data_IF_981912531101
#
_entry.id   IF_981912531101
#
_cell.length_a   1.000
_cell.length_b   1.000
_cell.length_c   1.000
_cell.angle_alpha   90.00
_cell.angle_beta   90.00
_cell.angle_gamma   90.00
#
_symmetry.space_group_name_H-M   'P 1'
#
loop_
_entity.id
_entity.type
_entity.pdbx_description
1 polymer ?
#
# COMPACT_ATOMS: atom_id res chain seq x y z
N UNK A 1 -45.52 -14.60 -40.17
CA UNK A 1 -46.92 -14.96 -39.26
C UNK A 1 -46.81 -14.84 -38.30
N UNK A 2 -47.50 -14.04 -37.47
CA UNK A 2 -47.38 -13.26 -36.11
C UNK A 2 -46.72 -13.47 -35.33
N UNK A 3 -46.42 -12.35 -34.81
CA UNK A 3 -46.30 -11.39 -34.06
C UNK A 3 -47.27 -11.86 -32.94
N UNK A 4 -46.74 -11.92 -31.51
CA UNK A 4 -47.49 -11.48 -30.41
C UNK A 4 -46.08 -11.37 -28.77
N UNK A 5 -46.30 -9.65 -28.42
CA UNK A 5 -46.02 -9.00 -27.32
C UNK A 5 -45.90 -9.66 -26.22
N UNK A 6 -44.88 -9.98 -25.31
CA UNK A 6 -45.49 -10.19 -24.32
C UNK A 6 -45.01 -9.38 -22.95
N UNK A 7 -45.27 -8.36 -22.45
CA UNK A 7 -45.05 -7.23 -21.51
C UNK A 7 -44.06 -8.12 -20.80
N UNK A 8 -43.38 -6.41 -20.12
CA UNK A 8 -42.52 -5.84 -19.37
C UNK A 8 -43.06 -6.05 -18.18
N UNK A 9 -42.84 -7.01 -16.64
CA UNK A 9 -42.77 -6.77 -15.92
C UNK A 9 -41.63 -6.42 -14.75
N UNK A 10 -41.80 -4.94 -14.47
CA UNK A 10 -40.65 -4.77 -13.33
C UNK A 10 -40.53 -5.30 -12.23
N UNK A 11 -39.59 -5.85 -11.86
CA UNK A 11 -39.63 -6.61 -10.47
C UNK A 11 -38.82 -5.38 -9.55
N UNK A 12 -39.71 -4.98 -8.77
CA UNK A 12 -39.68 -4.16 -7.46
C UNK A 12 -38.60 -4.94 -6.31
N UNK A 13 -37.67 -4.81 -6.36
CA UNK A 13 -36.76 -5.91 -5.04
C UNK A 13 -36.69 -4.36 -3.76
N UNK A 14 -37.60 -5.47 -2.61
CA UNK A 14 -37.86 -4.59 -1.53
C UNK A 14 -36.44 -4.86 -1.23
N UNK A 15 -36.20 -3.97 -0.24
CA UNK A 15 -34.97 -4.04 1.07
C UNK A 15 -36.17 -4.11 2.21
N UNK A 16 -35.54 -5.43 2.78
CA UNK A 16 -36.40 -5.79 3.60
C UNK A 16 -35.19 -5.72 4.88
N UNK A 17 -35.43 -4.29 5.72
CA UNK A 17 -34.66 -4.25 6.95
C UNK A 17 -35.36 -5.05 8.01
N UNK A 18 -34.84 -6.14 8.79
CA UNK A 18 -35.11 -6.69 10.19
C UNK A 18 -34.58 -5.41 11.29
N UNK A 19 -35.75 -5.09 11.70
CA UNK A 19 -35.42 -4.06 12.86
C UNK A 19 -36.58 -5.05 13.95
N UNK A 20 -36.02 -6.03 14.57
CA UNK A 20 -36.64 -6.39 15.97
C UNK A 20 -37.42 -5.42 16.75
N UNK A 21 -38.84 -5.26 16.92
CA UNK A 21 -39.91 -4.67 17.74
C UNK A 21 -39.97 -5.27 18.79
N UNK A 22 -39.65 -4.97 19.89
CA UNK A 22 -39.88 -5.74 21.14
C UNK A 22 -41.00 -4.32 21.45
N UNK A 23 -42.71 -5.21 21.73
CA UNK A 23 -43.87 -4.41 21.98
C UNK A 23 -43.75 -4.09 23.53
N UNK A 24 -43.54 -2.98 23.75
CA UNK A 24 -44.02 -2.24 25.16
C UNK A 24 -45.96 -1.43 24.76
N UNK A 25 -46.86 -2.14 25.43
CA UNK A 25 -47.97 -1.44 25.45
C UNK A 25 -47.88 -0.68 26.60
N UNK A 26 -48.83 0.71 26.06
CA UNK A 26 -49.05 1.88 27.02
C UNK A 26 -49.01 2.93 26.47
N UNK A 27 -50.04 3.86 25.34
CA UNK A 27 -50.44 5.35 25.65
C UNK A 27 -50.59 6.10 25.18
N UNK A 28 -51.24 6.98 23.93
CA UNK A 28 -51.38 8.21 23.87
C UNK A 28 -50.21 8.64 22.90
N UNK A 29 -51.37 8.86 21.24
CA UNK A 29 -50.61 9.98 20.12
C UNK A 29 -50.74 11.44 20.95
N UNK A 30 -49.75 11.26 20.77
CA UNK A 30 -50.09 13.24 20.78
C UNK A 30 -48.13 13.40 19.87
N UNK A 31 -48.10 12.89 18.95
CA UNK A 31 -46.63 13.53 17.90
C UNK A 31 -47.06 14.35 17.70
N UNK A 32 -46.46 15.43 18.56
CA UNK A 32 -45.85 17.01 18.54
C UNK A 32 -44.32 16.69 17.69
N UNK A 33 -44.87 17.23 16.38
CA UNK A 33 -43.19 16.88 15.96
C UNK A 33 -41.73 17.49 16.79
N UNK A 34 -41.06 16.85 16.67
CA UNK A 34 -39.74 16.94 17.38
C UNK A 34 -39.45 18.46 16.81
N UNK A 35 -39.13 19.53 17.66
CA UNK A 35 -38.76 20.60 17.39
C UNK A 35 -37.60 20.06 16.87
N UNK A 36 -37.07 20.90 16.13
CA UNK A 36 -35.55 21.15 16.00
C UNK A 36 -35.03 22.20 17.29
N UNK A 37 -34.28 21.23 18.51
CA UNK A 37 -33.54 21.93 19.12
C UNK A 37 -32.84 22.78 18.53
N UNK A 38 -32.79 24.40 18.98
CA UNK A 38 -31.59 25.10 18.38
C UNK A 38 -30.49 24.42 19.07
N UNK A 39 -29.36 24.44 18.13
CA UNK A 39 -28.17 23.96 18.59
C UNK A 39 -27.68 25.61 19.68
N UNK A 40 -27.28 25.26 20.42
CA UNK A 40 -26.16 26.47 21.33
C UNK A 40 -24.98 26.20 21.54
N UNK A 41 -23.72 27.12 21.38
CA UNK A 41 -22.40 26.98 21.81
C UNK A 41 -22.19 26.62 23.38
N UNK A 42 -21.08 25.97 23.74
CA UNK A 42 -20.80 26.08 25.31
C UNK A 42 -20.38 27.55 25.72
N UNK A 43 -20.73 27.58 27.38
CA UNK A 43 -20.71 28.95 27.49
C UNK A 43 -18.88 29.06 28.20
N UNK A 44 -18.45 29.90 27.01
CA UNK A 44 -16.99 30.23 27.06
C UNK A 44 -16.71 31.62 28.42
N UNK A 45 -17.58 31.51 29.27
CA UNK A 45 -17.50 32.19 30.77
C UNK A 45 -17.20 31.16 31.05
N UNK A 46 -17.63 30.19 31.08
CA UNK A 46 -17.46 28.82 32.61
C UNK A 46 -16.47 27.96 31.63
N UNK A 47 -15.59 27.53 32.37
CA UNK A 47 -14.67 25.89 32.03
C UNK A 47 -15.77 24.96 31.62
N UNK A 48 -15.24 24.51 31.10
CA UNK A 48 -15.71 23.18 30.72
C UNK A 48 -14.87 21.61 30.66
N UNK A 49 -15.69 20.85 31.14
CA UNK A 49 -15.28 19.55 32.21
C UNK A 49 -15.14 18.29 31.26
N UNK A 50 -14.09 17.78 30.67
CA UNK A 50 -13.63 16.57 30.75
C UNK A 50 -13.78 15.14 32.03
N UNK A 51 -15.14 14.47 32.13
CA UNK A 51 -14.97 13.51 33.00
C UNK A 51 -14.60 12.46 32.84
N UNK A 52 -14.92 11.42 31.70
CA UNK A 52 -15.21 10.36 31.19
C UNK A 52 -14.70 10.13 29.88
N UNK A 53 -14.69 8.62 29.46
CA UNK A 53 -15.09 7.73 28.26
C UNK A 53 -15.06 6.86 28.16
N UNK A 54 -16.17 6.23 27.24
CA UNK A 54 -16.50 4.68 27.79
C UNK A 54 -16.59 4.31 25.92
N UNK A 55 -16.97 2.95 25.42
CA UNK A 55 -15.35 2.44 26.30
C UNK A 55 -14.08 2.50 25.76
N UNK A 56 -13.40 1.78 27.01
CA UNK A 56 -11.69 2.53 27.21
C UNK A 56 -11.05 1.73 25.97
N UNK A 57 -11.45 0.96 24.94
CA UNK A 57 -11.06 -0.10 24.00
C UNK A 57 -11.57 -0.03 22.64
N UNK A 58 -11.73 -0.23 21.54
CA UNK A 58 -12.15 -0.66 20.50
C UNK A 58 -11.37 -0.51 19.24
N UNK A 59 -11.94 -1.02 17.99
CA UNK A 59 -11.20 -0.32 16.54
C UNK A 59 -12.08 0.44 16.10
N UNK A 60 -11.76 0.50 14.42
CA UNK A 60 -12.36 1.50 13.55
C UNK A 60 -14.17 1.59 13.86
N UNK A 61 -14.88 2.77 13.69
CA UNK A 61 -16.38 2.63 14.31
C UNK A 61 -16.71 2.73 15.40
N UNK A 62 -15.85 2.11 16.36
CA UNK A 62 -16.21 2.14 18.14
C UNK A 62 -16.79 3.39 18.29
N UNK A 63 -18.52 3.79 18.10
CA UNK A 63 -18.45 4.63 19.25
C UNK A 63 -18.11 5.18 20.56
N UNK A 64 -17.64 6.21 20.59
CA UNK A 64 -17.26 6.15 22.33
C UNK A 64 -18.27 7.69 22.91
N UNK A 65 -18.63 7.07 23.95
CA UNK A 65 -19.48 8.43 24.62
C UNK A 65 -18.55 8.72 25.77
N UNK A 66 -18.55 10.19 25.30
CA UNK A 66 -17.19 10.92 26.71
C UNK A 66 -18.84 11.81 27.22
N UNK A 67 -18.26 12.32 28.19
CA UNK A 67 -19.16 12.64 29.65
C UNK A 67 -18.45 13.96 30.04
N UNK A 68 -19.19 14.73 30.34
CA UNK A 68 -18.52 15.93 30.93
C UNK A 68 -19.85 17.01 31.16
N UNK A 69 -19.10 18.35 31.04
CA UNK A 69 -20.13 19.28 31.37
C UNK A 69 -19.13 20.46 30.67
N UNK A 70 -20.32 21.14 30.09
CA UNK A 70 -20.41 22.57 29.14
C UNK A 70 -19.69 22.42 28.07
N UNK A 71 -20.57 21.30 26.94
CA UNK A 71 -20.11 21.03 26.05
C UNK A 71 -20.63 21.49 25.06
N UNK A 72 -21.89 22.30 25.29
CA UNK A 72 -22.54 22.84 24.59
C UNK A 72 -23.24 21.97 23.30
N UNK A 73 -24.41 22.30 22.19
CA UNK A 73 -24.84 21.15 21.27
C UNK A 73 -24.39 21.38 20.00
N UNK A 74 -23.96 22.41 19.89
CA UNK A 74 -23.30 23.28 18.37
C UNK A 74 -22.01 22.15 17.97
N UNK A 75 -22.00 21.41 17.01
CA UNK A 75 -20.59 21.00 16.84
C UNK A 75 -19.57 21.56 16.41
N UNK A 76 -19.50 22.90 15.71
CA UNK A 76 -19.00 23.47 14.93
C UNK A 76 -18.08 24.26 16.08
N UNK A 77 -18.42 23.89 17.56
CA UNK A 77 -17.53 24.59 18.28
C UNK A 77 -16.77 23.19 19.23
N UNK A 78 -16.56 22.04 19.15
CA UNK A 78 -16.48 20.81 20.14
C UNK A 78 -15.03 20.05 18.44
N UNK A 79 -14.34 19.76 18.43
CA UNK A 79 -13.46 18.73 17.97
C UNK A 79 -13.01 17.54 18.89
N UNK A 80 -13.32 16.08 18.14
CA UNK A 80 -12.80 15.35 19.33
C UNK A 80 -11.72 14.58 18.42
N UNK A 81 -10.13 14.01 19.00
CA UNK A 81 -9.37 13.27 18.61
C UNK A 81 -8.88 12.20 19.23
N UNK A 82 -8.80 10.99 18.94
CA UNK A 82 -8.13 9.83 19.61
C UNK A 82 -6.61 9.79 18.75
N UNK A 83 -5.82 9.35 19.74
CA UNK A 83 -4.40 9.74 19.78
C UNK A 83 -4.03 10.78 18.36
N UNK A 84 -4.52 11.95 18.14
CA UNK A 84 -4.65 12.98 17.42
C UNK A 84 -5.10 13.05 16.23
N UNK A 85 -6.18 11.87 16.21
CA UNK A 85 -6.99 11.74 15.04
C UNK A 85 -8.48 11.88 14.97
N UNK A 86 -8.68 12.55 14.44
CA UNK A 86 -10.49 13.59 14.60
C UNK A 86 -11.09 12.59 14.12
N UNK A 87 -12.07 12.40 15.30
CA UNK A 87 -12.94 11.34 15.43
C UNK A 87 -14.60 12.54 14.93
N UNK A 88 -15.43 12.11 14.19
CA UNK A 88 -16.38 12.54 13.67
C UNK A 88 -17.51 12.74 14.86
N UNK A 89 -17.70 13.30 15.56
CA UNK A 89 -19.16 13.70 16.29
C UNK A 89 -20.32 13.12 15.32
N UNK A 90 -21.19 11.90 15.93
CA UNK A 90 -22.68 11.88 15.32
C UNK A 90 -23.43 12.32 16.58
N UNK A 91 -23.25 12.93 17.53
CA UNK A 91 -24.17 13.45 18.12
C UNK A 91 -23.62 14.15 19.72
N UNK A 92 -24.40 15.38 20.10
CA UNK A 92 -24.03 15.85 21.12
C UNK A 92 -24.85 16.55 21.83
N UNK A 93 -24.64 16.69 23.16
CA UNK A 93 -25.44 17.70 24.26
C UNK A 93 -24.41 18.16 24.76
N UNK A 94 -25.08 18.98 26.28
CA UNK A 94 -24.06 20.07 26.99
C UNK A 94 -23.05 18.99 27.98
N UNK A 95 -24.16 17.82 28.47
CA UNK A 95 -23.07 16.87 29.21
C UNK A 95 -22.28 15.67 28.33
N UNK A 96 -22.88 15.00 26.93
CA UNK A 96 -22.14 14.01 26.20
C UNK A 96 -21.82 14.24 25.11
N UNK A 97 -20.93 13.44 24.54
CA UNK A 97 -20.76 13.90 22.86
C UNK A 97 -20.33 12.15 22.84
N UNK A 98 -21.28 12.09 21.48
CA UNK A 98 -21.11 10.68 20.61
C UNK A 98 -20.29 11.06 19.55
N UNK A 99 -19.24 10.25 19.82
CA UNK A 99 -17.45 10.23 18.63
C UNK A 99 -17.36 8.85 18.12
N UNK A 100 -17.04 8.77 17.11
CA UNK A 100 -16.72 7.69 15.57
C UNK A 100 -14.97 7.33 16.29
N UNK A 101 -14.39 6.76 16.53
CA UNK A 101 -12.82 6.32 16.42
C UNK A 101 -12.39 5.77 14.83
N UNK A 102 -11.86 7.08 14.44
CA UNK A 102 -11.52 6.88 13.21
C UNK A 102 -10.40 5.70 13.00
N UNK A 103 -10.26 5.51 11.77
CA UNK A 103 -9.45 4.54 11.41
C UNK A 103 -7.93 4.86 12.08
N UNK A 104 -7.24 3.85 12.31
CA UNK A 104 -5.82 4.12 12.83
C UNK A 104 -5.76 5.12 13.94
N UNK A 105 -6.36 5.19 14.54
CA UNK A 105 -6.41 5.96 15.82
C UNK A 105 -4.97 5.82 16.73
N UNK A 106 -4.49 4.56 16.29
CA UNK A 106 -3.97 3.87 17.53
C UNK A 106 -3.97 4.50 18.66
N UNK A 107 -3.39 3.44 19.99
CA UNK A 107 -3.77 3.51 21.53
C UNK A 107 -3.35 5.55 21.90
N UNK A 108 -3.56 6.10 22.45
CA UNK A 108 -3.67 7.10 22.57
C UNK A 108 -4.94 8.08 23.37
N UNK A 109 -4.52 9.06 24.08
CA UNK A 109 -5.52 9.59 24.54
C UNK A 109 -6.66 10.26 23.85
N UNK A 110 -7.65 10.42 24.57
CA UNK A 110 -9.05 10.82 23.68
C UNK A 110 -8.90 12.53 24.62
N UNK A 111 -8.82 13.67 23.26
CA UNK A 111 -8.88 14.94 23.40
C UNK A 111 -10.10 15.47 22.69
N UNK A 112 -10.51 16.50 23.49
CA UNK A 112 -11.55 17.39 23.15
C UNK A 112 -11.11 19.13 23.05
N UNK A 113 -11.10 19.82 22.24
CA UNK A 113 -10.87 20.80 21.43
C UNK A 113 -12.27 22.19 22.14
N UNK A 114 -12.40 22.29 22.60
CA UNK A 114 -13.77 23.35 22.88
C UNK A 114 -13.46 24.67 22.49
N UNK A 115 -14.38 25.37 21.71
CA UNK A 115 -14.23 26.82 21.45
C UNK A 115 -14.11 27.25 19.88
N UNK A 116 -14.23 28.41 19.61
CA UNK A 116 -13.51 29.20 18.06
C UNK A 116 -12.74 29.81 18.03
N UNK A 117 -12.15 30.13 17.03
CA UNK A 117 -10.99 30.40 16.73
C UNK A 117 -9.74 30.84 17.27
N UNK A 118 -9.27 32.12 18.36
CA UNK A 118 -8.35 32.08 18.83
C UNK A 118 -8.81 31.87 20.46
N UNK A 119 -9.72 31.05 20.76
CA UNK A 119 -10.43 30.46 22.12
C UNK A 119 -10.91 29.21 22.14
N UNK A 120 -10.24 28.60 21.89
CA UNK A 120 -10.43 27.50 22.01
C UNK A 120 -9.36 26.32 23.25
N UNK A 121 -10.21 25.99 23.95
CA UNK A 121 -9.29 25.60 25.01
C UNK A 121 -8.94 23.52 24.96
N UNK A 122 -8.19 22.87 25.16
CA UNK A 122 -7.64 21.53 25.00
C UNK A 122 -7.64 20.69 26.04
N UNK A 123 -8.74 20.05 26.07
CA UNK A 123 -9.08 18.99 27.55
C UNK A 123 -8.46 17.32 27.16
N UNK A 124 -7.81 16.65 28.24
CA UNK A 124 -7.37 15.58 27.23
C UNK A 124 -7.48 14.33 28.48
N UNK A 125 -8.10 13.24 28.39
CA UNK A 125 -8.83 11.99 29.22
C UNK A 125 -7.04 11.57 30.07
N UNK A 126 -7.22 11.48 31.53
CA UNK A 126 -6.37 10.77 32.24
C UNK A 126 -5.52 9.08 31.41
N UNK A 127 -6.84 8.33 31.02
CA UNK A 127 -6.26 7.02 30.63
C UNK A 127 -6.16 7.13 28.77
N UNK A 128 -5.48 6.42 28.48
CA UNK A 128 -5.45 5.99 26.73
C UNK A 128 -6.61 5.24 26.53
N UNK A 129 -7.37 5.64 25.18
CA UNK A 129 -7.90 4.61 24.68
C UNK A 129 -7.37 3.51 24.22
N UNK A 130 -7.67 2.43 24.37
CA UNK A 130 -6.93 1.18 23.46
C UNK A 130 -7.15 0.73 22.50
N UNK A 131 -6.71 0.97 21.42
CA UNK A 131 -6.59 0.95 19.89
C UNK A 131 -6.73 -0.61 19.46
N UNK A 132 -7.66 -1.39 19.03
CA UNK A 132 -7.81 -2.71 18.46
C UNK A 132 -7.97 -2.64 17.02
N UNK A 133 -6.77 -2.85 16.45
CA UNK A 133 -6.24 -3.37 15.25
C UNK A 133 -7.07 -4.89 14.88
N UNK A 134 -7.69 -4.84 14.26
CA UNK A 134 -8.45 -6.19 13.33
C UNK A 134 -8.13 -6.10 11.74
N UNK A 135 -6.82 -7.04 11.75
CA UNK A 135 -6.44 -6.94 10.18
C UNK A 135 -6.75 -8.07 9.68
N UNK A 136 -7.26 -8.39 8.57
CA UNK A 136 -7.41 -9.64 7.85
C UNK A 136 -6.72 -9.44 6.06
N UNK A 137 -6.14 -10.61 5.69
CA UNK A 137 -5.88 -10.42 4.38
C UNK A 137 -7.11 -11.45 3.67
N UNK A 138 -6.94 -10.68 2.82
CA UNK A 138 -8.19 -10.96 2.07
C UNK A 138 -7.76 -10.97 0.66
N UNK A 139 -8.17 -11.96 -0.80
CA UNK A 139 -7.85 -12.16 -1.40
C UNK A 139 -8.82 -10.75 -2.14
N UNK A 140 -8.28 -9.83 -3.42
CA UNK A 140 -9.07 -8.82 -3.77
C UNK A 140 -9.01 -9.03 -5.25
N UNK A 141 -8.16 -9.56 -6.14
CA UNK A 141 -8.23 -10.23 -7.50
C UNK A 141 -7.72 -11.32 -7.76
N UNK A 142 -8.06 -11.80 -8.29
CA UNK A 142 -7.62 -13.43 -8.94
C UNK A 142 -8.22 -14.10 -8.43
N UNK A 143 -8.26 -15.70 -9.31
CA UNK A 143 -8.88 -16.47 -8.86
C UNK A 143 -7.66 -17.65 -8.21
N UNK A 144 -7.71 -18.20 -7.25
CA UNK A 144 -7.02 -19.21 -6.51
C UNK A 144 -6.37 -20.46 -7.17
N UNK A 145 -5.34 -20.82 -8.03
CA UNK A 145 -5.12 -21.76 -8.71
C UNK A 145 -5.76 -21.64 -9.79
N UNK A 146 -6.41 -20.91 -10.81
CA UNK A 146 -6.58 -20.46 -12.05
C UNK A 146 -5.78 -19.53 -12.50
N UNK A 147 -4.53 -20.08 -12.83
CA UNK A 147 -3.46 -19.67 -13.80
C UNK A 147 -4.41 -18.92 -15.17
N UNK A 148 -4.29 -17.49 -15.71
CA UNK A 148 -4.70 -16.63 -17.12
C UNK A 148 -4.28 -15.66 -17.01
N UNK A 149 -4.89 -15.13 -18.11
CA UNK A 149 -4.92 -13.31 -18.47
C UNK A 149 -6.20 -13.48 -19.07
N UNK A 150 -7.05 -13.40 -17.82
CA UNK A 150 -8.66 -12.75 -18.51
C UNK A 150 -9.04 -11.58 -17.72
N UNK A 151 -9.48 -10.25 -18.30
CA UNK A 151 -9.77 -8.84 -17.98
C UNK A 151 -11.08 -9.55 -17.28
N UNK A 152 -11.66 -8.21 -16.62
CA UNK A 152 -12.78 -8.34 -15.86
C UNK A 152 -13.09 -8.17 -14.42
N UNK A 153 -14.47 -8.29 -14.04
CA UNK A 153 -14.10 -7.38 -12.34
C UNK A 153 -13.21 -8.53 -11.48
N UNK A 154 -12.98 -8.16 -10.82
CA UNK A 154 -11.55 -8.64 -9.35
C UNK A 154 -12.08 -9.90 -9.17
N UNK A 155 -13.31 -10.69 -8.97
CA UNK A 155 -13.83 -11.66 -8.63
C UNK A 155 -13.48 -12.94 -10.14
N UNK A 156 -13.65 -12.17 -10.85
CA UNK A 156 -13.89 -13.06 -12.50
C UNK A 156 -12.72 -12.67 -13.06
N UNK A 157 -11.46 -12.10 -12.58
CA UNK A 157 -10.13 -12.05 -13.70
C UNK A 157 -9.05 -12.90 -13.19
N UNK A 158 -8.38 -13.36 -14.06
CA UNK A 158 -7.00 -14.37 -13.97
C UNK A 158 -6.18 -13.84 -14.15
N UNK A 159 -5.14 -13.78 -13.18
CA UNK A 159 -3.62 -13.75 -13.00
C UNK A 159 -2.92 -15.22 -13.54
N UNK A 160 -1.86 -14.83 -14.04
CA UNK A 160 -0.82 -15.00 -14.43
C UNK A 160 0.04 -15.68 -13.47
N UNK A 161 1.38 -14.74 -13.48
CA UNK A 161 2.35 -14.35 -12.19
C UNK A 161 2.33 -13.62 -12.05
N UNK A 162 1.69 -12.66 -10.75
CA UNK A 162 2.21 -11.00 -10.79
C UNK A 162 3.35 -11.05 -9.61
N UNK A 163 4.27 -10.49 -11.16
CA UNK A 163 5.88 -10.13 -10.33
C UNK A 163 5.74 -8.95 -9.64
N UNK A 164 5.01 -7.75 -9.77
CA UNK A 164 5.48 -6.38 -9.32
C UNK A 164 4.07 -5.54 -9.36
N UNK A 165 4.07 -5.07 -8.43
CA UNK A 165 2.68 -3.82 -8.38
C UNK A 165 2.92 -2.82 -7.43
N UNK A 166 1.98 -1.57 -8.11
CA UNK A 166 2.35 -0.65 -7.38
C UNK A 166 1.07 0.74 -7.56
N UNK A 167 1.00 1.23 -6.50
CA UNK A 167 -0.26 1.73 -6.95
C UNK A 167 0.18 3.17 -6.99
N UNK A 168 -1.03 3.81 -7.68
CA UNK A 168 -1.12 5.49 -7.86
C UNK A 168 -1.69 6.25 -6.71
N UNK A 169 -1.07 7.42 -6.67
CA UNK A 169 -2.31 8.92 -6.16
C UNK A 169 -3.69 8.09 -5.93
N UNK A 170 -4.14 7.74 -7.20
CA UNK A 170 -5.54 7.62 -6.99
C UNK A 170 -6.26 6.62 -6.34
N UNK A 171 -5.27 5.35 -6.35
CA UNK A 171 -5.37 4.33 -5.78
C UNK A 171 -5.56 3.34 -7.10
N UNK A 172 -5.26 3.29 -8.13
CA UNK A 172 -5.08 2.46 -9.33
C UNK A 172 -4.12 1.25 -8.62
N UNK A 173 -4.07 0.64 -8.69
CA UNK A 173 -3.12 -1.03 -8.95
C UNK A 173 -2.21 -1.07 -10.00
N UNK A 174 -1.14 -0.83 -10.66
CA UNK A 174 -0.98 -1.16 -11.51
C UNK A 174 0.09 -2.57 -11.38
N UNK A 175 0.19 -3.63 -12.13
CA UNK A 175 0.96 -4.78 -11.73
C UNK A 175 1.37 -5.51 -13.66
N UNK A 176 2.29 -6.08 -13.00
CA UNK A 176 3.61 -6.65 -14.10
C UNK A 176 2.94 -7.81 -14.13
N UNK A 177 2.48 -8.72 -14.71
CA UNK A 177 1.57 -10.40 -15.11
C UNK A 177 2.69 -10.81 -15.90
N UNK A 178 3.56 -12.13 -15.38
CA UNK A 178 4.20 -13.01 -15.92
C UNK A 178 5.35 -12.13 -16.64
N UNK A 179 5.85 -11.70 -16.03
CA UNK A 179 7.45 -10.81 -16.48
C UNK A 179 8.73 -11.17 -17.17
N UNK A 180 9.16 -12.55 -15.70
CA UNK A 180 10.36 -12.82 -15.86
C UNK A 180 10.81 -14.44 -16.67
N UNK A 181 11.09 -14.08 -17.68
CA UNK A 181 12.05 -15.73 -18.32
C UNK A 181 10.92 -16.07 -19.49
N UNK A 182 9.88 -15.13 -19.74
CA UNK A 182 8.83 -15.55 -21.03
C UNK A 182 8.78 -14.55 -21.84
N UNK A 183 9.67 -14.58 -23.03
CA UNK A 183 9.45 -13.31 -23.96
C UNK A 183 8.01 -12.84 -24.50
N UNK A 184 7.53 -13.51 -24.14
CA UNK A 184 6.02 -13.15 -25.20
C UNK A 184 4.65 -13.11 -24.43
N UNK A 185 5.04 -13.63 -22.78
CA UNK A 185 3.76 -13.63 -22.00
C UNK A 185 3.74 -12.58 -20.70
N UNK A 186 4.67 -11.39 -20.66
CA UNK A 186 4.60 -10.42 -19.69
C UNK A 186 2.81 -9.66 -20.29
N UNK A 187 2.44 -8.64 -19.41
CA UNK A 187 1.52 -7.49 -19.76
C UNK A 187 1.84 -6.39 -18.56
N UNK A 188 1.70 -5.51 -18.65
CA UNK A 188 1.39 -4.41 -17.95
C UNK A 188 -0.44 -4.50 -17.81
N UNK A 189 -0.49 -4.49 -16.61
CA UNK A 189 -2.67 -4.44 -15.92
C UNK A 189 -2.19 -3.81 -14.98
N UNK A 190 -3.55 -3.18 -14.77
CA UNK A 190 -3.95 -2.42 -13.75
C UNK A 190 -5.32 -3.02 -13.40
N UNK A 191 -5.90 -2.90 -12.00
CA UNK A 191 -6.69 -2.80 -10.98
C UNK A 191 -7.28 -1.74 -10.71
N UNK A 192 -8.87 -1.28 -10.94
CA UNK A 192 -9.33 -0.06 -10.39
C UNK A 192 -10.34 -0.21 -10.55
N UNK A 193 -11.45 0.48 -9.33
CA UNK A 193 -12.66 0.68 -9.47
C UNK A 193 -13.68 -0.84 -9.51
N UNK A 194 -13.17 -2.07 -9.23
CA UNK A 194 -13.57 -3.29 -9.41
C UNK A 194 -12.84 -3.90 -10.48
N UNK A 195 -12.67 -3.14 -11.46
CA UNK A 195 -12.34 -3.96 -12.97
C UNK A 195 -10.79 -4.04 -12.73
N UNK A 196 -9.70 -5.18 -13.62
CA UNK A 196 -9.35 -5.24 -13.86
C UNK A 196 -8.95 -5.40 -15.91
N UNK A 197 -7.82 -4.35 -15.73
CA UNK A 197 -7.82 -4.67 -17.52
C UNK A 197 -6.55 -4.32 -17.86
N UNK A 198 -5.84 -5.04 -19.40
CA UNK A 198 -4.11 -4.94 -19.75
C UNK A 198 -4.26 -3.79 -20.74
N UNK A 199 -3.34 -3.30 -20.60
CA UNK A 199 -3.14 -2.47 -21.05
C UNK A 199 -2.18 -2.40 -21.96
N UNK A 200 -0.63 -3.35 -21.86
CA UNK A 200 -0.05 -3.41 -23.02
C UNK A 200 0.62 -5.11 -22.66
N UNK A 201 0.72 -5.38 -23.55
CA UNK A 201 1.11 -6.69 -23.45
C UNK A 201 2.53 -6.71 -24.54
N UNK A 202 3.40 -7.88 -24.46
CA UNK A 202 4.66 -8.06 -24.91
C UNK A 202 5.06 -8.67 -26.27
N UNK A 203 4.03 -8.88 -26.79
CA UNK A 203 3.88 -9.18 -28.26
C UNK A 203 3.98 -7.57 -29.22
N UNK A 204 3.75 -6.40 -28.56
CA UNK A 204 3.94 -5.32 -29.07
C UNK A 204 5.32 -4.32 -29.08
N UNK A 205 6.04 -4.09 -29.70
CA UNK A 205 7.47 -3.11 -29.57
C UNK A 205 8.24 -3.24 -28.73
N UNK A 206 8.99 -2.23 -27.84
CA UNK A 206 9.77 -2.45 -26.89
C UNK A 206 9.04 -3.13 -25.50
N UNK A 207 8.30 -3.45 -25.66
CA UNK A 207 7.65 -4.21 -24.46
C UNK A 207 8.23 -5.81 -24.19
N UNK A 208 8.77 -6.32 -23.72
CA UNK A 208 8.95 -7.54 -23.65
C UNK A 208 9.02 -8.51 -22.28
N UNK A 209 10.08 -8.47 -21.36
CA UNK A 209 9.91 -8.84 -20.23
C UNK A 209 10.28 -7.87 -18.94
N UNK A 210 9.10 -7.37 -18.62
CA UNK A 210 9.16 -6.51 -17.49
C UNK A 210 9.22 -7.37 -16.45
N UNK A 211 9.78 -6.58 -15.47
CA UNK A 211 10.10 -6.99 -14.49
C UNK A 211 9.91 -5.90 -12.69
N UNK A 212 10.38 -4.64 -13.01
CA UNK A 212 9.61 -4.10 -11.99
C UNK A 212 9.14 -2.40 -12.22
N UNK A 213 8.53 -1.99 -11.50
CA UNK A 213 7.55 -0.64 -11.79
C UNK A 213 8.29 0.62 -10.79
N UNK A 214 7.91 2.05 -11.27
CA UNK A 214 8.73 2.83 -10.37
C UNK A 214 7.68 4.09 -11.09
N UNK A 215 6.66 5.30 -10.33
CA UNK A 215 6.43 6.60 -11.03
C UNK A 215 7.61 7.21 -10.62
N UNK A 216 7.36 8.52 -11.72
CA UNK A 216 7.69 9.93 -11.55
C UNK A 216 7.24 10.52 -10.18
N UNK A 217 7.92 11.48 -9.70
CA UNK A 217 7.44 12.29 -8.51
C UNK A 217 5.80 12.96 -8.55
N UNK A 218 5.71 12.90 -9.89
CA UNK A 218 4.12 13.70 -10.20
C UNK A 218 3.18 12.62 -10.86
N UNK A 219 4.12 11.13 -10.69
CA UNK A 219 3.30 10.17 -11.24
C UNK A 219 2.39 10.05 -12.41
N UNK A 220 3.03 10.96 -13.77
CA UNK A 220 2.36 11.31 -14.98
C UNK A 220 3.11 10.04 -15.59
N UNK A 221 4.20 9.97 -14.98
CA UNK A 221 5.38 8.52 -16.00
C UNK A 221 5.28 7.48 -14.91
N UNK A 222 4.81 6.06 -16.01
CA UNK A 222 5.55 4.92 -15.16
C UNK A 222 6.75 4.15 -15.51
N UNK A 223 8.06 4.10 -15.37
CA UNK A 223 8.93 3.60 -15.60
C UNK A 223 8.82 2.20 -15.68
N UNK A 224 9.01 1.41 -16.28
CA UNK A 224 9.52 -0.02 -16.32
C UNK A 224 10.42 -0.50 -17.03
N UNK A 225 11.20 -1.70 -16.10
CA UNK A 225 12.45 -2.58 -16.02
C UNK A 225 12.13 -3.56 -17.29
N UNK A 226 13.30 -3.94 -17.23
CA UNK A 226 12.73 -5.35 -18.48
C UNK A 226 13.87 -5.89 -18.45
N UNK A 227 13.83 -7.25 -18.15
CA UNK A 227 14.81 -8.65 -18.24
C UNK A 227 15.05 -8.89 -19.54
N UNK A 228 16.16 -7.90 -20.35
CA UNK A 228 16.19 -8.38 -21.67
C UNK A 228 17.44 -8.88 -21.69
N UNK A 229 17.89 -10.15 -22.51
CA UNK A 229 19.35 -10.62 -22.72
C UNK A 229 19.80 -9.99 -24.53
N UNK A 230 20.82 -9.23 -24.63
CA UNK A 230 21.00 -8.79 -25.59
C UNK A 230 22.50 -9.60 -25.65
N UNK A 231 22.58 -10.55 -26.62
CA UNK A 231 23.86 -10.99 -26.76
C UNK A 231 24.70 -9.82 -27.58
N UNK A 232 25.94 -10.26 -27.69
CA UNK A 232 27.40 -9.11 -27.71
C UNK A 232 27.09 -8.70 -29.34
N UNK A 233 26.74 -9.74 -30.04
CA UNK A 233 25.76 -9.09 -31.67
C UNK A 233 25.03 -7.92 -31.88
N UNK A 234 24.38 -7.76 -31.14
CA UNK A 234 23.06 -7.08 -30.88
C UNK A 234 22.39 -6.39 -31.92
N UNK A 235 21.63 -6.85 -32.88
CA UNK A 235 20.50 -6.63 -33.22
C UNK A 235 19.33 -6.13 -33.06
N UNK A 236 19.19 -6.17 -31.99
CA UNK A 236 18.10 -6.19 -31.38
C UNK A 236 17.67 -4.47 -30.67
N UNK A 237 16.59 -4.03 -31.11
CA UNK A 237 16.62 -2.45 -30.42
C UNK A 237 15.72 -2.48 -28.57
N UNK A 238 16.42 -3.68 -28.43
CA UNK A 238 15.45 -3.57 -26.90
C UNK A 238 16.29 -2.85 -25.78
N UNK A 239 14.84 -2.06 -25.10
CA UNK A 239 15.32 -1.09 -23.95
C UNK A 239 15.34 -2.45 -22.33
N UNK A 240 16.14 -1.29 -21.81
CA UNK A 240 16.37 -2.30 -20.44
C UNK A 240 15.19 -1.62 -19.56
N UNK A 241 15.28 -0.06 -19.96
CA UNK A 241 13.86 0.95 -18.79
C UNK A 241 12.97 1.28 -19.98
N UNK A 242 12.13 0.56 -20.01
CA UNK A 242 10.84 1.44 -21.13
C UNK A 242 9.65 2.64 -20.15
N UNK A 243 9.18 3.08 -20.85
CA UNK A 243 8.25 4.53 -19.98
C UNK A 243 6.93 4.48 -20.40
N UNK A 244 5.44 4.30 -19.77
CA UNK A 244 4.29 4.80 -20.25
C UNK A 244 3.68 6.27 -19.74
N UNK A 245 2.93 7.23 -20.37
CA UNK A 245 2.84 8.06 -19.53
C UNK A 245 1.04 8.37 -19.53
N UNK A 246 0.92 8.95 -17.93
CA UNK A 246 -0.88 9.43 -17.46
C UNK A 246 -1.45 10.25 -19.15
N UNK A 247 -0.83 10.74 -19.69
CA UNK A 247 -1.38 11.18 -20.97
C UNK A 247 -1.60 10.07 -22.10
N UNK A 248 -1.11 9.07 -22.68
CA UNK A 248 -1.02 8.17 -23.21
C UNK A 248 -1.73 7.18 -22.76
N UNK A 249 -2.49 6.90 -21.59
CA UNK A 249 -3.52 6.00 -21.09
C UNK A 249 -2.69 4.98 -20.69
N UNK A 250 -1.83 5.55 -19.98
CA UNK A 250 -0.12 4.14 -19.89
C UNK A 250 -0.57 2.84 -21.36
N UNK A 251 -0.54 3.07 -22.31
CA UNK A 251 -0.55 2.36 -22.94
C UNK A 251 0.26 2.74 -24.32
N UNK A 252 1.08 3.49 -24.71
CA UNK A 252 1.82 4.34 -25.57
C UNK A 252 3.89 3.74 -24.82
N UNK A 253 4.05 2.64 -25.24
CA UNK A 253 4.97 2.51 -24.94
C UNK A 253 6.41 3.04 -25.68
N UNK A 254 6.91 3.68 -24.50
CA UNK A 254 8.43 4.54 -24.84
C UNK A 254 9.69 3.60 -24.48
N UNK A 255 10.56 3.93 -25.41
CA UNK A 255 12.46 3.49 -24.64
C UNK A 255 12.75 4.50 -24.00
N UNK A 256 13.28 4.54 -22.93
CA UNK A 256 14.17 5.18 -21.78
C UNK A 256 15.53 5.31 -22.00
N UNK A 257 16.06 3.43 -21.84
CA UNK A 257 17.57 3.28 -21.62
C UNK A 257 18.01 2.52 -22.50
N UNK A 258 19.10 2.07 -22.83
CA UNK A 258 19.45 0.57 -23.67
C UNK A 258 20.85 0.40 -22.72
N UNK A 259 20.97 -0.20 -21.71
CA UNK A 259 22.21 -0.40 -21.46
C UNK A 259 22.59 -2.35 -21.82
N UNK A 260 23.83 -2.13 -22.54
CA UNK A 260 24.48 -3.57 -23.48
C UNK A 260 24.49 -4.67 -22.11
N UNK A 261 24.21 -6.05 -22.46
CA UNK A 261 24.56 -6.78 -22.03
C UNK A 261 23.80 -8.04 -20.81
N UNK A 262 22.70 -7.12 -19.94
CA UNK A 262 22.06 -7.90 -19.07
C UNK A 262 20.72 -7.25 -18.81
N UNK A 263 19.94 -8.51 -17.81
CA UNK A 263 18.75 -8.11 -17.21
C UNK A 263 18.77 -7.35 -16.12
N UNK A 264 18.13 -6.27 -16.31
CA UNK A 264 17.60 -5.38 -15.15
C UNK A 264 17.06 -5.88 -13.87
N UNK A 265 16.87 -5.69 -13.00
CA UNK A 265 16.27 -6.41 -11.90
C UNK A 265 16.43 -5.58 -10.91
N UNK A 266 16.64 -4.16 -10.88
CA UNK A 266 16.14 -3.40 -10.14
C UNK A 266 15.85 -2.09 -10.73
N UNK A 267 14.68 -1.30 -9.73
CA UNK A 267 14.32 0.07 -10.64
C UNK A 267 13.82 0.92 -9.46
N UNK A 268 14.51 2.21 -9.38
CA UNK A 268 14.12 2.96 -8.47
C UNK A 268 13.94 4.22 -9.00
N UNK A 269 13.10 5.53 -8.79
CA UNK A 269 12.61 6.92 -9.27
C UNK A 269 12.96 7.57 -7.85
N UNK A 270 13.87 8.65 -8.11
CA UNK A 270 13.99 9.30 -6.64
C UNK A 270 13.03 10.76 -6.65
N UNK A 271 12.09 10.33 -5.65
CA UNK A 271 10.89 10.84 -5.24
C UNK A 271 10.51 12.24 -5.44
N UNK A 272 11.85 12.85 -5.20
CA UNK A 272 12.07 14.52 -5.16
C UNK A 272 12.56 15.22 -6.90
N UNK A 273 13.43 14.42 -7.24
CA UNK A 273 14.47 14.95 -8.23
C UNK A 273 13.89 13.85 -9.34
N UNK A 274 13.39 12.66 -9.61
CA UNK A 274 12.88 11.99 -10.59
C UNK A 274 13.83 11.82 -11.23
N UNK A 275 15.23 11.19 -10.95
CA UNK A 275 15.99 10.50 -11.09
C UNK A 275 15.85 8.99 -11.28
N UNK A 276 16.45 8.48 -12.64
CA UNK A 276 16.11 6.87 -12.65
C UNK A 276 17.38 6.39 -12.14
N UNK A 277 17.13 5.60 -11.45
CA UNK A 277 18.23 4.60 -11.20
C UNK A 277 17.80 2.56 -10.93
N UNK A 278 18.82 1.78 -11.93
CA UNK A 278 18.38 0.84 -12.24
C UNK A 278 19.77 -0.12 -11.70
N UNK A 279 19.90 -1.74 -11.18
CA UNK A 279 20.38 -2.14 -11.52
C UNK A 279 20.73 -3.25 -12.70
N UNK A 280 21.90 -3.53 -13.21
CA UNK A 280 22.20 -4.91 -14.06
C UNK A 280 22.77 -5.45 -13.03
N UNK A 281 21.79 -7.04 -13.15
CA UNK A 281 21.93 -8.18 -12.19
C UNK A 281 24.07 -9.17 -12.27
N UNK A 282 24.01 -8.64 -14.40
CA UNK A 282 25.41 -9.48 -13.84
C UNK A 282 26.50 -8.89 -14.20
N UNK A 283 26.55 -7.36 -14.32
CA UNK A 283 27.71 -6.79 -13.53
C UNK A 283 27.63 -5.99 -11.61
N UNK A 284 26.19 -6.90 -11.45
CA UNK A 284 26.14 -6.16 -10.14
C UNK A 284 25.92 -4.11 -10.15
N UNK A 285 26.10 -3.43 -10.88
CA UNK A 285 26.56 -2.14 -10.98
C UNK A 285 25.27 -1.32 -10.56
N UNK A 286 24.50 -0.68 -9.86
CA UNK A 286 23.33 0.42 -9.80
C UNK A 286 23.99 1.43 -10.63
N UNK A 287 23.01 1.95 -11.90
CA UNK A 287 23.20 2.88 -12.81
C UNK A 287 22.53 3.98 -12.59
N UNK A 288 22.82 5.46 -12.54
CA UNK A 288 22.00 6.15 -12.93
C UNK A 288 21.34 6.38 -14.58
N UNK A 289 20.68 6.93 -14.44
CA UNK A 289 20.13 7.56 -16.25
C UNK A 289 20.34 8.75 -16.27
N UNK A 290 21.19 9.48 -16.99
CA UNK A 290 21.46 10.65 -17.49
C UNK A 290 21.21 11.66 -18.59
N UNK A 291 20.41 10.78 -19.32
CA UNK A 291 19.40 11.26 -20.28
C UNK A 291 20.42 12.22 -21.36
N UNK A 292 20.40 13.24 -22.56
CA UNK A 292 18.71 12.24 -23.20
C UNK A 292 19.32 10.82 -24.08
N UNK A 293 20.25 10.65 -24.27
CA UNK A 293 20.38 9.63 -25.18
C UNK A 293 20.34 8.14 -24.64
N UNK A 294 19.33 7.31 -25.08
CA UNK A 294 19.10 5.78 -24.64
C UNK A 294 20.41 5.40 -23.83
N UNK A 295 21.78 5.44 -24.29
CA UNK A 295 22.85 4.90 -23.85
C UNK A 295 23.82 5.72 -22.56
N UNK A 296 22.95 7.02 -22.33
CA UNK A 296 23.80 8.00 -21.04
C UNK A 296 23.34 7.48 -19.86
N UNK A 297 24.14 6.47 -18.99
CA UNK A 297 23.97 5.79 -17.84
C UNK A 297 24.87 6.18 -17.16
N UNK A 298 25.22 6.18 -16.02
CA UNK A 298 26.43 6.46 -14.88
C UNK A 298 26.77 5.12 -14.48
N UNK A 299 28.04 4.03 -14.02
CA UNK A 299 27.88 2.99 -12.69
C UNK A 299 28.31 4.22 -12.08
N UNK A 300 27.65 3.87 -10.74
CA UNK A 300 27.91 4.21 -9.18
C UNK A 300 28.51 3.55 -8.48
N UNK A 301 27.70 2.45 -7.74
CA UNK A 301 28.35 1.56 -6.95
C UNK A 301 27.78 -0.02 -7.09
N UNK A 302 28.48 -0.57 -6.11
CA UNK A 302 28.06 -1.97 -5.62
C UNK A 302 27.89 -2.70 -4.23
N UNK A 303 27.12 -2.86 -4.27
CA UNK A 303 26.89 -3.62 -3.24
C UNK A 303 27.63 -5.12 -2.79
N UNK A 304 28.89 -5.10 -1.83
CA UNK A 304 30.06 -5.79 -1.62
C UNK A 304 30.90 -6.42 -2.36
N UNK A 305 30.82 -5.27 -3.61
CA UNK A 305 31.55 -5.55 -4.94
C UNK A 305 31.10 -6.38 -5.38
N UNK A 306 29.72 -7.07 -5.67
CA UNK A 306 29.45 -8.49 -5.79
C UNK A 306 28.68 -8.20 -7.46
N UNK A 307 28.86 -9.02 -8.33
CA UNK A 307 28.36 -9.34 -9.07
C UNK A 307 27.07 -10.78 -9.31
N UNK A 308 26.32 -11.15 -9.97
CA UNK A 308 25.15 -11.77 -10.83
C UNK A 308 24.38 -11.65 -9.00
N UNK A 309 23.92 -10.60 -8.61
CA UNK A 309 22.91 -10.48 -7.35
C UNK A 309 21.62 -10.14 -8.71
N UNK A 310 20.27 -9.96 -7.49
CA UNK A 310 19.53 -10.25 -7.88
C UNK A 310 18.94 -9.04 -6.73
N UNK A 311 18.35 -7.40 -7.56
CA UNK A 311 17.88 -6.67 -6.45
C UNK A 311 16.35 -5.80 -6.78
N UNK A 312 15.93 -5.80 -5.46
CA UNK A 312 14.93 -4.47 -5.61
C UNK A 312 15.17 -3.82 -4.56
N UNK A 313 15.08 -2.46 -5.35
CA UNK A 313 15.40 -0.91 -4.94
C UNK A 313 14.18 -0.02 -4.60
N UNK A 314 14.21 1.05 -3.20
CA UNK A 314 13.27 1.77 -3.41
C UNK A 314 13.75 2.58 -2.46
N UNK A 315 13.17 4.42 -2.75
CA UNK A 315 14.06 5.09 -1.82
C UNK A 315 13.17 5.25 -0.24
N UNK A 316 13.43 5.72 0.27
CA UNK A 316 12.74 6.44 1.21
C UNK A 316 11.54 7.49 0.94
N UNK A 317 10.75 8.25 1.67
CA UNK A 317 9.63 8.99 1.30
C UNK A 317 10.75 10.63 0.82
N UNK A 318 11.47 10.46 1.77
CA UNK A 318 12.40 11.67 1.60
C UNK A 318 13.33 11.75 0.38
N UNK A 319 13.70 10.71 -0.20
CA UNK A 319 14.85 10.50 -1.21
C UNK A 319 16.25 10.57 -0.36
N UNK A 320 16.25 10.56 0.97
CA UNK A 320 17.87 10.63 1.30
C UNK A 320 18.27 9.09 1.40
N UNK A 321 17.80 8.47 1.37
CA UNK A 321 18.28 6.93 1.62
C UNK A 321 17.60 5.95 0.38
N UNK A 322 18.35 5.16 -0.04
CA UNK A 322 18.12 3.93 -0.92
C UNK A 322 18.54 2.83 -0.48
N UNK A 323 17.16 2.21 0.22
CA UNK A 323 16.86 0.64 0.04
C UNK A 323 17.32 -0.36 -0.92
N UNK A 324 18.31 -1.75 -0.92
CA UNK A 324 18.43 -2.25 -1.64
C UNK A 324 18.28 -3.98 -1.34
N UNK A 325 17.10 -4.15 -1.26
CA UNK A 325 16.92 -5.53 -1.32
C UNK A 325 18.40 -6.69 -2.20
N UNK A 326 18.95 -7.35 -1.32
CA UNK A 326 19.61 -8.39 -2.64
C UNK A 326 19.07 -9.83 -1.93
N UNK A 327 18.21 -9.83 -3.25
CA UNK A 327 17.29 -11.39 -3.13
C UNK A 327 17.84 -12.23 -2.85
N UNK A 328 18.79 -12.58 -3.87
CA UNK A 328 19.45 -13.93 -4.00
C UNK A 328 20.80 -14.53 -2.85
N UNK A 329 20.92 -12.84 -1.91
CA UNK A 329 21.74 -12.98 -0.82
C UNK A 329 21.33 -12.34 0.50
N UNK A 330 19.69 -12.11 0.51
CA UNK A 330 19.01 -12.82 1.64
C UNK A 330 19.23 -11.45 2.67
N UNK A 331 19.28 -10.61 2.23
CA UNK A 331 19.41 -8.88 3.13
C UNK A 331 19.16 -7.73 2.66
N UNK A 332 19.23 -6.71 3.14
CA UNK A 332 18.85 -5.37 2.74
C UNK A 332 20.11 -4.57 2.97
N UNK A 333 20.18 -3.51 2.17
CA UNK A 333 21.43 -2.84 2.57
C UNK A 333 20.24 -0.89 2.35
N UNK A 334 21.01 -0.55 3.39
CA UNK A 334 20.31 1.19 2.78
C UNK A 334 22.13 2.18 2.56
N UNK A 335 21.77 2.69 1.72
CA UNK A 335 22.67 3.62 1.24
C UNK A 335 22.36 5.31 0.72
N UNK A 336 22.71 6.03 1.73
CA UNK A 336 22.67 7.12 1.55
C UNK A 336 22.79 8.36 0.56
N UNK A 337 21.81 9.04 0.20
CA UNK A 337 21.67 9.88 -1.23
C UNK A 337 21.94 11.20 -1.13
N UNK A 338 22.57 11.85 -1.37
CA UNK A 338 22.88 13.27 -1.52
C UNK A 338 22.12 13.70 -2.74
N UNK A 339 20.88 14.64 -2.84
CA UNK A 339 20.37 15.09 -4.03
C UNK A 339 20.86 16.52 -4.33
N UNK A 340 21.56 17.10 -3.62
CA UNK A 340 22.37 18.25 -4.26
C UNK A 340 23.71 17.75 -5.11
N UNK A 341 24.59 16.94 -4.56
CA UNK A 341 25.55 16.82 -5.16
C UNK A 341 25.44 15.33 -6.05
N UNK A 342 24.17 14.62 -5.96
CA UNK A 342 23.85 13.55 -6.55
C UNK A 342 24.47 12.46 -6.78
N UNK A 343 25.15 12.14 -5.18
CA UNK A 343 26.67 11.35 -4.79
C UNK A 343 25.76 10.13 -3.52
N UNK A 344 26.33 8.92 -3.89
CA UNK A 344 25.64 8.11 -2.68
C UNK A 344 26.77 7.58 -1.75
N UNK A 345 26.64 7.81 -0.57
CA UNK A 345 27.37 7.06 0.36
C UNK A 345 27.53 5.46 -0.12
N UNK A 346 28.35 5.20 1.23
CA UNK A 346 29.01 3.96 1.21
C UNK A 346 27.80 3.24 1.81
N UNK A 347 27.31 1.43 1.08
CA UNK A 347 26.46 0.98 1.23
C UNK A 347 26.55 0.12 2.72
N UNK A 348 25.49 0.18 3.66
CA UNK A 348 25.73 -0.22 4.71
C UNK A 348 24.50 -1.68 5.12
N UNK A 349 24.68 -2.83 5.71
CA UNK A 349 23.68 -3.38 5.92
C UNK A 349 22.54 -3.03 6.93
N UNK A 350 21.62 -3.06 6.12
CA UNK A 350 20.36 -2.80 7.56
C UNK A 350 19.73 -3.62 7.82
N UNK A 351 19.56 -4.91 7.14
CA UNK A 351 18.55 -6.19 7.89
C UNK A 351 19.12 -7.71 7.16
N UNK A 352 19.06 -8.16 7.73
CA UNK A 352 19.68 -9.72 7.39
C UNK A 352 20.97 -10.27 7.55
N UNK A 353 21.74 -11.28 6.83
CA UNK A 353 23.00 -11.72 6.54
C UNK A 353 23.38 -12.13 5.21
N UNK A 354 24.18 -11.52 5.11
CA UNK A 354 25.02 -11.79 3.45
C UNK A 354 25.17 -13.58 3.38
N UNK A 355 24.30 -13.91 2.34
CA UNK A 355 24.15 -15.53 2.08
C UNK A 355 23.49 -16.33 3.10
N UNK A 356 23.36 -15.88 3.96
CA UNK A 356 22.80 -16.48 5.19
C UNK A 356 21.50 -16.31 5.61
N UNK A 357 20.30 -17.76 4.95
CA UNK A 357 18.78 -17.53 5.08
C UNK A 357 18.44 -17.93 6.00
N UNK A 358 16.75 -17.83 6.48
CA UNK A 358 15.88 -18.41 6.95
C UNK A 358 15.11 -17.56 7.70
N UNK A 359 14.71 -17.66 8.77
CA UNK A 359 13.72 -17.04 9.39
C UNK A 359 13.65 -16.70 10.96
N UNK A 360 14.32 -15.80 10.89
CA UNK A 360 14.80 -14.89 12.70
C UNK A 360 14.43 -13.86 12.87
N UNK A 361 13.79 -13.52 13.80
CA UNK A 361 13.15 -12.06 14.04
C UNK A 361 14.11 -11.72 14.99
N UNK A 362 14.73 -9.94 14.65
CA UNK A 362 15.45 -9.72 15.68
C UNK A 362 15.43 -7.91 15.04
N UNK A 363 16.93 -7.32 14.93
CA UNK A 363 17.07 -6.12 14.36
C UNK A 363 19.03 -6.15 13.72
N UNK A 364 18.89 -6.02 12.39
CA UNK A 364 19.98 -5.45 11.61
C UNK A 364 20.65 -6.70 12.14
N UNK A 365 21.89 -7.08 11.39
CA UNK A 365 22.56 -8.15 11.34
C UNK A 365 22.30 -9.74 12.14
N UNK A 366 21.29 -9.61 13.14
CA UNK A 366 20.35 -10.61 13.59
C UNK A 366 19.46 -11.27 13.06
N UNK A 367 19.17 -10.36 12.00
CA UNK A 367 17.71 -11.21 11.59
C UNK A 367 18.37 -12.19 10.00
N UNK A 368 17.10 -13.30 10.40
CA UNK A 368 17.55 -13.93 9.15
C UNK A 368 16.40 -14.11 8.29
N UNK A 369 16.34 -13.39 6.78
CA UNK A 369 15.78 -13.31 5.72
C UNK A 369 15.74 -14.14 4.70
N UNK A 370 14.54 -14.71 4.29
CA UNK A 370 15.01 -15.90 2.98
C UNK A 370 14.22 -15.03 1.78
N UNK A 371 15.31 -14.59 0.76
CA UNK A 371 15.02 -14.07 -0.70
C UNK A 371 13.87 -12.67 -0.48
N UNK A 372 14.06 -11.93 0.46
CA UNK A 372 13.57 -10.51 0.20
C UNK A 372 13.40 -9.74 -0.93
N UNK A 373 11.99 -9.73 -1.09
CA UNK A 373 11.56 -9.11 -2.64
C UNK A 373 11.47 -7.67 -2.56
N UNK A 374 10.56 -7.23 -3.71
CA UNK A 374 10.09 -5.67 -3.66
C UNK A 374 8.98 -5.20 -1.88
N UNK A 375 10.10 -4.08 -1.64
CA UNK A 375 9.56 -3.70 -0.45
C UNK A 375 8.86 -1.97 -0.48
N UNK A 376 8.00 -1.60 0.41
CA UNK A 376 7.30 -0.60 -0.23
C UNK A 376 7.10 0.01 1.56
N UNK A 377 7.11 1.21 2.03
CA UNK A 377 6.96 1.94 3.11
C UNK A 377 5.76 2.63 3.02
N UNK A 378 5.29 2.55 4.89
CA UNK A 378 4.13 3.19 5.09
C UNK A 378 4.27 4.46 5.87
N UNK A 379 3.54 5.49 6.11
CA UNK A 379 3.96 6.81 6.21
C UNK A 379 4.58 7.10 7.77
N UNK A 380 4.76 6.37 8.41
CA UNK A 380 5.53 5.89 10.09
C UNK A 380 7.26 5.26 9.34
N UNK A 381 7.70 5.28 8.56
CA UNK A 381 8.94 4.89 7.70
C UNK A 381 9.40 3.19 7.90
N UNK A 382 8.01 2.45 8.23
CA UNK A 382 7.98 0.91 8.50
C UNK A 382 7.81 0.46 6.79
N UNK A 383 9.00 -0.33 6.84
CA UNK A 383 9.06 -1.16 5.55
C UNK A 383 8.63 -2.56 5.54
N UNK A 384 7.43 -3.05 5.12
CA UNK A 384 6.89 -4.12 4.67
C UNK A 384 7.72 -4.87 3.22
N UNK A 385 7.80 -5.92 3.42
CA UNK A 385 9.21 -6.68 2.61
C UNK A 385 8.45 -8.37 2.58
N UNK A 386 7.88 -8.41 1.52
CA UNK A 386 7.43 -10.27 1.41
C UNK A 386 8.73 -11.03 1.17
N UNK A 387 8.93 -11.73 1.95
CA UNK A 387 9.66 -12.92 1.91
C UNK A 387 9.35 -14.29 1.48
N UNK A 388 9.93 -14.14 0.07
CA UNK A 388 9.64 -15.26 -1.24
C UNK A 388 9.48 -16.61 -0.59
N UNK A 389 10.67 -17.57 -0.27
CA UNK A 389 10.93 -18.42 -0.06
C UNK A 389 10.28 -18.81 1.24
N UNK A 390 9.97 -17.68 2.42
CA UNK A 390 9.58 -18.00 3.89
C UNK A 390 7.88 -17.96 3.58
N UNK A 391 7.30 -17.44 2.93
CA UNK A 391 5.63 -17.69 2.27
C UNK A 391 5.43 -16.29 3.14
N UNK A 392 6.01 -15.27 3.60
CA UNK A 392 5.67 -13.89 4.33
C UNK A 392 5.35 -12.88 4.11
N UNK A 393 5.04 -12.22 4.70
CA UNK A 393 5.30 -10.51 4.87
C UNK A 393 5.56 -9.99 6.60
N UNK A 394 7.24 -9.50 6.24
CA UNK A 394 7.86 -8.67 7.10
C UNK A 394 7.40 -7.39 7.14
N UNK A 395 7.35 -7.39 8.25
CA UNK A 395 7.41 -5.68 9.01
C UNK A 395 8.86 -5.52 9.50
N UNK A 396 9.42 -4.07 9.12
CA UNK A 396 10.76 -3.66 9.64
C UNK A 396 10.71 -2.51 10.21
N UNK A 397 11.42 -2.31 11.18
CA UNK A 397 10.75 -0.41 11.70
C UNK A 397 12.15 0.22 10.78
N UNK A 398 11.77 2.14 11.21
CA UNK A 398 12.95 2.56 10.39
C UNK A 398 14.40 2.17 11.44
N UNK A 399 14.35 1.49 12.65
CA UNK A 399 15.67 1.21 13.15
C UNK A 399 16.36 -0.14 13.10
N UNK A 400 15.59 -0.98 11.91
CA UNK A 400 16.01 -2.44 11.69
C UNK A 400 15.42 -3.61 12.63
N UNK A 401 14.30 -3.46 12.94
CA UNK A 401 13.72 -4.27 13.78
C UNK A 401 12.48 -5.27 13.23
N UNK A 402 13.02 -6.54 12.97
CA UNK A 402 12.05 -7.36 12.08
C UNK A 402 11.23 -8.33 13.10
N UNK A 403 9.73 -8.22 12.17
CA UNK A 403 8.94 -8.68 12.53
C UNK A 403 7.90 -9.65 11.53
N UNK A 404 7.11 -10.65 12.07
CA UNK A 404 6.12 -10.90 11.08
C UNK A 404 5.10 -9.85 10.96
N UNK A 405 4.26 -10.31 9.65
CA UNK A 405 3.07 -9.10 9.81
C UNK A 405 2.23 -9.93 9.44
N UNK A 406 2.56 -10.93 8.17
CA UNK A 406 1.05 -11.39 7.76
C UNK A 406 2.42 -13.00 7.56
N UNK A 407 0.68 -14.23 7.00
CA UNK A 407 1.46 -15.35 6.82
C UNK A 407 2.40 -16.56 7.71
N UNK A 408 2.29 -17.68 7.52
CA UNK A 408 2.75 -18.51 8.21
C UNK A 408 4.15 -18.75 7.60
N UNK A 409 5.20 -18.92 8.64
CA UNK A 409 6.93 -18.70 8.35
C UNK A 409 6.96 -20.68 7.69
N UNK A 410 7.66 -20.61 6.80
CA UNK A 410 8.01 -21.62 5.68
C UNK A 410 7.11 -22.38 5.74
N UNK A 411 5.70 -22.27 5.39
CA UNK A 411 4.31 -23.08 5.16
C UNK A 411 4.31 -22.29 3.63
N UNK A 412 3.79 -22.98 2.51
CA UNK A 412 3.42 -22.16 1.61
C UNK A 412 1.93 -22.76 1.85
N UNK A 413 0.90 -21.67 0.49
CA UNK A 413 -0.34 -22.24 0.47
C UNK A 413 -1.17 -21.09 0.10
N UNK A 414 -2.71 -21.30 0.15
CA UNK A 414 -3.13 -20.07 0.04
C UNK A 414 -4.39 -20.25 1.40
N UNK A 415 -4.79 -18.77 1.68
CA UNK A 415 -6.08 -18.43 2.94
C UNK A 415 -5.41 -17.54 3.23
N UNK A 416 -7.14 -17.03 3.52
CA UNK A 416 -7.12 -15.71 4.03
C UNK A 416 -7.66 -16.26 5.42
N UNK A 417 -7.93 -14.67 6.17
CA UNK A 417 -8.37 -14.81 7.39
C UNK A 417 -6.87 -13.43 8.47
N UNK A 418 -7.29 -14.18 9.68
CA UNK A 418 -6.17 -13.26 10.33
C UNK A 418 -4.78 -13.40 9.80
N UNK A 419 -3.84 -12.17 9.90
CA UNK A 419 -2.29 -12.08 9.85
C UNK A 419 -1.58 -13.07 9.73
N UNK A 420 -1.66 -14.05 11.18
CA UNK A 420 -1.20 -14.80 11.34
C UNK A 420 -1.61 -16.43 11.05
N UNK A 421 -3.13 -16.31 10.28
CA UNK A 421 -3.50 -17.72 9.54
C UNK A 421 -3.34 -17.45 8.10
N UNK A 422 -3.59 -16.50 7.75
CA UNK A 422 -2.77 -15.97 6.08
C UNK A 422 -2.00 -17.43 6.04
N UNK A 423 -2.16 -17.78 4.52
CA UNK A 423 -0.99 -18.41 3.62
C UNK A 423 -0.85 -17.66 2.44
N UNK A 424 0.21 -17.20 2.61
CA UNK A 424 0.72 -17.00 1.27
C UNK A 424 1.84 -17.90 -0.15
N UNK A 425 2.25 -18.35 -1.34
CA UNK A 425 2.68 -19.07 -1.94
C UNK A 425 3.64 -18.52 -2.72
N UNK A 426 5.28 -18.09 -2.54
CA UNK A 426 5.85 -17.22 -3.26
C UNK A 426 5.21 -15.61 -3.23
N UNK A 427 5.25 -14.95 -2.38
CA UNK A 427 4.69 -13.55 -2.73
C UNK A 427 5.86 -12.54 -3.27
N UNK A 428 5.58 -11.94 -3.79
CA UNK A 428 6.93 -11.23 -4.52
C UNK A 428 7.33 -9.93 -4.75
N UNK A 429 5.82 -9.22 -4.53
CA UNK A 429 5.61 -7.68 -4.04
C UNK A 429 4.53 -7.26 -3.12
N UNK A 430 5.04 -6.23 -2.70
CA UNK A 430 4.03 -5.40 -1.55
C UNK A 430 4.13 -3.66 -2.53
N UNK A 431 2.69 -3.24 -2.05
CA UNK A 431 2.49 -2.09 -1.89
C UNK A 431 1.46 -1.55 -1.01
N UNK A 432 1.87 -0.21 -0.54
CA UNK A 432 1.17 0.65 0.23
C UNK A 432 0.07 1.25 -0.35
N UNK A 433 -1.33 0.84 0.19
CA UNK A 433 -2.57 2.10 -0.47
C UNK A 433 -2.66 3.30 0.22
N UNK A 434 -3.13 4.44 -0.30
CA UNK A 434 -3.48 5.38 0.10
C UNK A 434 -3.92 5.34 1.69
N UNK A 435 -5.01 4.16 1.88
CA UNK A 435 -5.63 4.32 2.94
C UNK A 435 -4.90 3.54 4.40
N UNK A 436 -3.58 3.10 3.63
CA UNK A 436 -2.22 2.70 4.24
C UNK A 436 -2.76 0.80 4.36
N UNK A 437 -3.44 0.14 3.40
CA UNK A 437 -3.65 -1.04 3.29
C UNK A 437 -1.98 -1.31 2.86
N UNK A 438 -1.90 -3.57 2.91
CA UNK A 438 -1.06 -3.49 1.89
C UNK A 438 -1.41 -4.65 1.10
N UNK A 439 -1.37 -4.23 -0.27
CA UNK A 439 -1.60 -5.50 -1.54
C UNK A 439 -0.40 -5.72 -1.18
N UNK A 440 -0.77 -7.14 -1.94
CA UNK A 440 0.67 -8.00 -1.80
C UNK A 440 0.26 -8.33 -3.50
N UNK A 441 1.35 -9.07 -4.22
CA UNK A 441 1.27 -10.08 -5.19
C UNK A 441 1.65 -11.83 -4.90
N UNK A 442 0.62 -12.11 -4.61
CA UNK A 442 0.64 -13.55 -3.94
C UNK A 442 0.87 -14.77 -5.28
N UNK A 443 2.04 -14.66 -6.11
CA UNK A 443 2.74 -14.63 -7.23
C UNK A 443 2.41 -15.82 -7.61
N UNK A 444 2.36 -17.19 -7.05
CA UNK A 444 2.11 -18.71 -7.22
C UNK A 444 0.83 -19.39 -7.26
N UNK A 445 -0.10 -18.29 -6.06
CA UNK A 445 -1.08 -18.30 -5.98
C UNK A 445 -2.11 -17.67 -6.87
N UNK A 446 -1.67 -16.73 -7.74
CA UNK A 446 -2.30 -16.48 -8.88
C UNK A 446 -3.34 -15.17 -8.08
N UNK A 447 -3.44 -14.55 -7.27
CA UNK A 447 -4.13 -13.23 -6.65
C UNK A 447 -3.17 -12.12 -6.37
#
# INVERSE_FOLDING_TARGET
MKIELLKKRKLEIGLSLFIGMSVFWGCNNDLTPINQSKTFPPDLNAPSVFESFSPDSGGIGTQLIIRGKNFGSDPNYVKVTVNNKEAAIVGMDDEVIYAIVPARADTGYVRLFIGKDDNIEEYASETKFRYQFKRNVTTMVGQHGMNGREDGSYANSKLQRTWFLLTDKDGTVFFVDEGRGQTQNGALRRARNGEVETLVQCSSGPFQSPTCLAFSPDQDTLYISQYSYTDEENTKTDFNIIYVTREGGFVDVRGLCRAKKVGTTGLAVHPKTGEVFFCNKGTGYIYRYDGPEYEDFTPLFRINNAMEIETRMTFNSEGTILYVAVCNRHCIYQVPYDASTRTFGVPVLFVGAWDESGYVNGTGATVRLNKPEQMAFDEDGNMFVPERNNHIIRKITPAGSATLYAGRPEQSGFGDGLPEEAKFNQPECVTVYPDNSIYVADRDNHV
#
